data_IF_200552815838
#
_entry.id   IF_200552815838
#
_cell.length_a   1.000
_cell.length_b   1.000
_cell.length_c   1.000
_cell.angle_alpha   90.00
_cell.angle_beta   90.00
_cell.angle_gamma   90.00
#
_symmetry.space_group_name_H-M   'P 1'
#
loop_
_entity.id
_entity.type
_entity.pdbx_description
1 polymer ?
#
# COMPACT_ATOMS: atom_id res chain seq x y z
N UNK A 1 56.97 86.42 -25.80
CA UNK A 1 56.61 85.40 -27.19
C UNK A 1 58.18 84.87 -27.75
N UNK A 2 58.28 84.06 -27.59
CA UNK A 2 59.96 83.71 -28.24
C UNK A 2 60.13 84.04 -28.90
N UNK A 3 61.56 84.24 -29.37
CA UNK A 3 61.68 84.64 -30.73
C UNK A 3 61.66 83.18 -31.35
N UNK A 4 61.32 83.00 -32.57
CA UNK A 4 61.10 81.84 -34.00
C UNK A 4 62.73 81.75 -34.23
N UNK A 5 63.18 80.82 -34.16
CA UNK A 5 64.79 80.28 -34.79
C UNK A 5 64.20 79.40 -35.60
N UNK A 6 64.75 79.80 -37.14
CA UNK A 6 64.94 78.67 -37.88
C UNK A 6 65.95 77.34 -37.64
N UNK A 7 64.57 76.37 -37.69
CA UNK A 7 64.92 75.05 -37.37
C UNK A 7 66.62 74.40 -38.28
N UNK A 8 66.96 74.84 -39.30
CA UNK A 8 67.83 74.18 -40.32
C UNK A 8 69.31 75.11 -39.91
N UNK A 9 68.97 76.33 -39.65
CA UNK A 9 70.26 77.45 -39.37
C UNK A 9 69.91 77.94 -38.03
N UNK A 10 69.04 78.08 -36.50
CA UNK A 10 69.46 78.38 -35.45
C UNK A 10 69.49 80.18 -35.71
N UNK A 11 69.26 80.49 -36.92
CA UNK A 11 69.29 82.03 -37.15
C UNK A 11 68.01 82.68 -36.70
N UNK A 12 67.71 84.10 -35.99
CA UNK A 12 66.66 84.77 -35.66
C UNK A 12 65.69 85.52 -36.74
N UNK A 13 66.74 85.35 -37.73
CA UNK A 13 65.88 86.04 -39.09
C UNK A 13 65.01 85.64 -39.48
N UNK A 14 63.96 85.22 -39.43
CA UNK A 14 62.33 84.67 -39.86
C UNK A 14 61.72 85.63 -40.52
N UNK A 15 61.30 85.34 -41.81
CA UNK A 15 60.22 86.18 -42.11
C UNK A 15 58.58 85.72 -42.13
N UNK A 16 57.73 85.98 -41.38
CA UNK A 16 56.48 85.61 -41.12
C UNK A 16 55.57 85.11 -42.61
N UNK A 17 55.37 84.19 -43.63
CA UNK A 17 54.53 84.02 -44.21
C UNK A 17 52.87 84.11 -44.17
N UNK A 18 52.62 83.26 -43.73
CA UNK A 18 51.58 83.19 -43.17
C UNK A 18 51.36 82.91 -41.21
N UNK A 19 50.49 82.68 -40.96
CA UNK A 19 50.01 82.37 -39.35
C UNK A 19 51.20 81.20 -38.79
N UNK A 20 51.06 79.81 -39.99
CA UNK A 20 51.64 78.66 -39.19
C UNK A 20 53.07 78.58 -40.14
N UNK A 21 53.75 79.51 -41.30
CA UNK A 21 54.82 79.12 -42.36
C UNK A 21 55.52 80.35 -42.11
N UNK A 22 56.67 80.27 -42.14
CA UNK A 22 57.50 80.90 -41.82
C UNK A 22 58.75 81.10 -42.71
N UNK A 23 60.35 81.74 -43.32
CA UNK A 23 60.80 81.62 -44.51
C UNK A 23 62.38 82.14 -43.51
N UNK A 24 63.52 81.67 -43.59
CA UNK A 24 64.80 81.88 -43.07
C UNK A 24 64.87 82.76 -44.16
N UNK A 25 65.60 84.30 -43.38
CA UNK A 25 65.85 85.08 -44.96
C UNK A 25 67.40 84.85 -44.45
N UNK A 26 68.30 83.34 -44.07
CA UNK A 26 69.60 83.24 -43.90
C UNK A 26 70.01 82.05 -44.07
N UNK A 27 69.03 81.35 -44.78
CA UNK A 27 69.22 80.43 -45.64
C UNK A 27 68.36 79.76 -46.23
N UNK A 28 67.04 80.64 -46.75
CA UNK A 28 65.73 80.60 -47.18
C UNK A 28 65.09 79.33 -47.49
N UNK A 29 65.17 78.52 -45.94
CA UNK A 29 64.50 77.46 -45.16
C UNK A 29 63.22 78.40 -45.19
N UNK A 30 62.00 77.44 -45.91
CA UNK A 30 60.42 77.58 -45.75
C UNK A 30 60.21 75.85 -44.48
N UNK A 31 59.68 76.65 -43.49
CA UNK A 31 59.22 75.56 -42.10
C UNK A 31 57.25 75.95 -41.88
N UNK A 32 57.07 75.17 -41.27
CA UNK A 32 55.98 75.50 -40.68
C UNK A 32 55.97 75.17 -38.96
N UNK A 33 55.47 76.45 -38.33
CA UNK A 33 55.31 76.21 -36.81
C UNK A 33 53.60 76.24 -36.57
N UNK A 34 53.59 74.95 -36.51
CA UNK A 34 52.20 74.16 -36.01
C UNK A 34 52.36 74.64 -34.48
N UNK A 35 50.81 75.51 -34.21
CA UNK A 35 50.69 75.67 -32.66
C UNK A 35 50.01 74.73 -32.23
N UNK A 36 50.94 73.62 -31.76
CA UNK A 36 50.36 72.44 -31.30
C UNK A 36 49.63 72.64 -29.82
N UNK A 37 50.06 73.52 -29.12
CA UNK A 37 49.82 73.85 -27.94
C UNK A 37 47.83 74.78 -28.24
N UNK A 38 47.62 74.62 -29.17
CA UNK A 38 45.77 75.00 -29.46
C UNK A 38 44.94 73.67 -29.53
N UNK A 39 45.53 72.50 -30.37
CA UNK A 39 45.42 71.64 -30.40
C UNK A 39 45.19 70.68 -28.82
N UNK A 40 46.04 70.47 -28.30
CA UNK A 40 46.42 70.04 -26.93
C UNK A 40 45.12 70.64 -26.27
N UNK A 41 45.44 71.82 -26.11
CA UNK A 41 43.99 72.76 -25.32
C UNK A 41 42.67 72.20 -25.72
N UNK A 42 42.40 71.55 -26.72
CA UNK A 42 41.21 71.17 -27.13
C UNK A 42 40.69 70.06 -26.46
N UNK A 43 41.82 69.18 -26.98
CA UNK A 43 41.43 67.71 -26.57
C UNK A 43 41.73 67.08 -25.08
N UNK A 44 42.38 68.33 -24.33
CA UNK A 44 42.32 67.98 -22.64
C UNK A 44 41.12 68.78 -22.48
N UNK A 45 40.30 70.11 -23.07
CA UNK A 45 39.22 70.40 -22.61
C UNK A 45 38.24 69.33 -22.71
N UNK A 46 38.32 68.82 -24.12
CA UNK A 46 37.34 67.14 -24.65
C UNK A 46 37.58 66.41 -23.71
N UNK A 47 38.37 65.97 -23.00
CA UNK A 47 38.83 64.39 -22.23
C UNK A 47 38.19 65.40 -20.73
N UNK A 48 38.27 66.62 -20.10
CA UNK A 48 37.37 66.60 -19.12
C UNK A 48 36.40 66.82 -18.80
N UNK A 49 35.38 67.48 -20.18
CA UNK A 49 34.02 66.88 -20.52
C UNK A 49 33.40 65.87 -20.59
N UNK A 50 34.24 64.56 -21.20
CA UNK A 50 34.27 63.52 -20.85
C UNK A 50 33.90 62.87 -19.62
N UNK A 51 35.43 63.03 -18.72
CA UNK A 51 35.66 62.87 -17.30
C UNK A 51 33.92 63.16 -16.52
N UNK A 52 33.90 64.70 -16.77
CA UNK A 52 32.81 64.80 -16.12
C UNK A 52 31.50 64.78 -16.32
N UNK A 53 30.84 64.04 -17.67
CA UNK A 53 29.87 63.28 -18.25
C UNK A 53 30.02 61.67 -17.78
N UNK A 54 31.18 61.24 -17.53
CA UNK A 54 31.43 59.84 -17.19
C UNK A 54 31.11 60.04 -16.01
N UNK A 55 31.36 60.98 -15.03
CA UNK A 55 31.19 61.04 -13.50
C UNK A 55 29.73 61.15 -12.67
N UNK A 56 28.95 61.86 -13.93
CA UNK A 56 27.40 62.75 -13.98
C UNK A 56 26.89 61.24 -13.69
N UNK A 57 26.99 60.64 -14.88
CA UNK A 57 26.50 58.98 -15.53
C UNK A 57 26.90 58.09 -14.00
N UNK A 58 27.87 57.68 -13.45
CA UNK A 58 28.05 56.74 -12.59
C UNK A 58 27.07 57.35 -11.35
N UNK A 59 27.18 59.30 -10.99
CA UNK A 59 26.26 59.33 -10.23
C UNK A 59 24.97 59.18 -10.67
N UNK A 60 24.60 59.69 -11.28
CA UNK A 60 22.96 59.06 -11.59
C UNK A 60 22.73 57.51 -11.74
N UNK A 61 23.58 56.45 -12.15
CA UNK A 61 23.48 55.32 -11.86
C UNK A 61 23.39 54.60 -10.63
N UNK A 62 24.31 55.25 -9.55
CA UNK A 62 24.61 54.98 -7.64
C UNK A 62 23.19 55.40 -7.44
N UNK A 63 22.58 56.95 -7.90
CA UNK A 63 21.69 57.23 -7.56
C UNK A 63 20.63 56.28 -7.32
N UNK A 64 20.02 56.27 -9.02
CA UNK A 64 19.04 55.15 -9.42
C UNK A 64 19.18 53.80 -8.74
N UNK A 65 20.04 53.36 -7.81
CA UNK A 65 20.39 51.95 -7.60
C UNK A 65 19.91 52.13 -6.30
N UNK A 66 19.98 53.29 -5.47
CA UNK A 66 19.64 53.76 -4.00
C UNK A 66 18.32 53.67 -3.95
N UNK A 67 17.45 54.32 -4.80
CA UNK A 67 15.64 54.34 -4.85
C UNK A 67 15.43 52.85 -5.41
N UNK A 68 16.00 52.34 -6.06
CA UNK A 68 15.37 51.10 -6.14
C UNK A 68 15.78 50.01 -5.10
N UNK A 69 16.06 50.11 -4.29
CA UNK A 69 16.38 49.40 -3.04
C UNK A 69 18.13 48.58 -3.43
N UNK A 70 18.88 49.41 -3.69
CA UNK A 70 20.49 48.60 -3.66
C UNK A 70 20.85 47.99 -5.03
N UNK A 71 21.42 48.29 -5.82
CA UNK A 71 22.64 47.90 -6.67
C UNK A 71 24.02 47.16 -5.67
N UNK A 72 24.17 46.21 -5.57
CA UNK A 72 24.84 45.46 -4.81
C UNK A 72 24.80 44.39 -3.95
N UNK A 73 25.66 44.12 -3.04
CA UNK A 73 25.61 42.50 -2.73
C UNK A 73 24.95 42.91 -1.10
N UNK A 74 24.48 44.02 -0.81
CA UNK A 74 23.86 44.72 0.19
C UNK A 74 22.64 44.54 0.34
N UNK A 75 21.88 44.58 -1.36
CA UNK A 75 20.59 45.12 -1.70
C UNK A 75 20.53 43.25 -1.59
N UNK A 76 20.94 43.15 -2.21
CA UNK A 76 20.86 41.31 -1.98
C UNK A 76 20.65 40.63 -0.63
N UNK A 77 21.30 40.96 0.07
CA UNK A 77 21.94 40.53 1.85
C UNK A 77 20.66 40.87 2.48
N UNK A 78 19.82 41.98 2.32
CA UNK A 78 18.36 42.87 3.17
C UNK A 78 17.46 42.20 2.46
N UNK A 79 17.19 42.01 1.03
CA UNK A 79 15.91 40.96 0.42
C UNK A 79 15.74 39.40 0.84
N UNK A 80 17.13 38.99 1.16
CA UNK A 80 17.19 37.62 1.95
C UNK A 80 17.04 37.68 3.53
N UNK A 81 17.37 38.45 3.96
CA UNK A 81 17.03 38.64 5.66
C UNK A 81 15.51 38.74 5.74
N UNK A 82 14.60 39.41 4.74
CA UNK A 82 13.32 39.86 5.11
C UNK A 82 12.66 38.29 4.34
N UNK A 83 13.24 37.31 3.97
CA UNK A 83 12.50 36.43 2.89
C UNK A 83 12.65 35.93 3.87
N UNK A 84 13.45 35.22 5.00
CA UNK A 84 14.03 34.91 5.78
C UNK A 84 13.22 34.68 6.96
N UNK A 85 12.88 36.31 6.84
CA UNK A 85 12.28 36.51 8.69
C UNK A 85 10.47 36.42 8.28
N UNK A 86 10.59 36.28 7.32
CA UNK A 86 8.75 36.01 6.99
C UNK A 86 8.52 34.04 6.97
N UNK A 87 9.71 33.61 6.93
CA UNK A 87 9.90 32.35 6.54
C UNK A 87 9.93 31.72 8.21
N UNK A 88 11.14 32.31 9.33
CA UNK A 88 10.57 32.28 10.52
C UNK A 88 9.53 32.70 11.20
N UNK A 89 8.30 33.51 10.78
CA UNK A 89 6.91 33.52 11.15
C UNK A 89 6.22 32.84 10.35
N UNK A 90 6.33 31.61 9.53
CA UNK A 90 5.49 30.92 9.12
C UNK A 90 4.37 31.61 8.21
N UNK A 91 5.34 31.91 7.84
CA UNK A 91 4.68 32.81 6.43
C UNK A 91 4.83 32.21 4.84
N UNK A 92 5.01 30.96 4.88
CA UNK A 92 5.61 30.19 3.18
C UNK A 92 4.81 30.75 2.21
N UNK A 93 3.89 31.24 1.80
CA UNK A 93 3.69 31.67 0.35
C UNK A 93 4.17 32.95 0.37
N UNK A 94 4.47 33.63 1.68
CA UNK A 94 5.03 35.27 1.10
C UNK A 94 6.40 34.94 1.44
N UNK A 95 6.86 33.59 1.89
CA UNK A 95 8.31 33.60 1.54
C UNK A 95 9.21 33.25 0.48
N UNK A 96 8.31 32.17 -0.35
CA UNK A 96 8.44 31.33 -1.77
C UNK A 96 8.17 32.64 -2.87
N UNK A 97 7.60 33.78 -2.06
CA UNK A 97 7.28 34.64 -3.49
C UNK A 97 8.73 35.55 -3.63
N UNK A 98 9.15 36.17 -2.38
CA UNK A 98 9.86 36.39 -1.98
C UNK A 98 11.56 35.97 -2.87
N UNK A 99 11.47 34.66 -2.43
CA UNK A 99 13.00 34.08 -2.75
C UNK A 99 12.51 34.08 -4.71
N UNK A 100 11.30 33.48 -5.05
CA UNK A 100 11.01 33.37 -6.45
C UNK A 100 11.55 34.69 -7.52
N UNK A 101 11.40 36.26 -6.64
CA UNK A 101 11.55 37.55 -6.83
C UNK A 101 13.28 37.31 -6.77
N UNK A 102 14.03 37.47 -5.66
CA UNK A 102 15.45 37.20 -6.02
C UNK A 102 16.12 36.45 -6.81
N UNK A 103 15.23 35.14 -7.05
CA UNK A 103 15.97 34.32 -8.34
C UNK A 103 15.93 34.55 -9.59
N UNK A 104 14.98 35.52 -9.90
CA UNK A 104 14.40 36.05 -11.26
C UNK A 104 15.41 37.43 -11.47
N UNK A 105 15.71 38.63 -10.39
CA UNK A 105 16.28 39.48 -10.51
C UNK A 105 18.14 38.95 -10.54
N UNK A 106 18.55 37.86 -9.48
CA UNK A 106 20.02 38.14 -9.47
C UNK A 106 20.02 36.30 -9.53
N UNK A 107 20.18 35.50 -11.32
CA UNK A 107 20.27 34.47 -11.16
C UNK A 107 21.13 33.66 -11.21
N UNK A 108 22.60 34.40 -11.11
CA UNK A 108 23.64 34.44 -10.54
C UNK A 108 24.07 34.01 -8.89
N UNK A 109 23.27 34.63 -8.18
CA UNK A 109 23.51 34.59 -6.32
C UNK A 109 21.91 33.57 -5.65
N UNK A 110 21.22 33.18 -6.41
CA UNK A 110 20.25 32.53 -5.65
C UNK A 110 20.03 31.30 -4.58
N UNK A 111 20.83 30.75 -5.68
CA UNK A 111 20.83 29.10 -4.93
C UNK A 111 21.16 28.06 -3.86
N UNK A 112 22.26 29.36 -3.23
CA UNK A 112 22.72 28.59 -2.17
C UNK A 112 22.32 28.86 -1.05
N UNK A 113 21.59 30.22 -0.65
CA UNK A 113 21.11 30.81 0.19
C UNK A 113 19.17 30.40 0.25
N UNK A 114 19.03 29.61 -0.69
CA UNK A 114 17.74 29.34 -0.66
C UNK A 114 17.62 27.93 0.28
N UNK A 115 18.79 27.24 0.11
CA UNK A 115 19.14 25.94 0.87
C UNK A 115 19.18 26.39 2.36
N UNK A 116 19.65 27.24 2.79
CA UNK A 116 19.84 28.17 4.02
C UNK A 116 18.48 28.44 4.51
N UNK A 117 17.16 28.77 3.59
CA UNK A 117 15.97 29.03 4.32
C UNK A 117 15.37 27.99 4.71
N UNK A 118 15.42 26.49 3.87
CA UNK A 118 14.93 25.32 3.54
C UNK A 118 15.33 24.66 5.27
N UNK A 119 16.92 24.96 5.46
CA UNK A 119 17.28 24.12 6.52
C UNK A 119 16.74 24.99 8.01
N UNK A 120 16.30 26.03 7.95
CA UNK A 120 15.46 26.78 8.90
C UNK A 120 13.74 26.46 8.97
N UNK A 121 12.97 26.11 7.60
CA UNK A 121 11.74 25.58 7.35
C UNK A 121 11.54 24.14 8.22
N UNK A 122 12.78 23.18 8.50
CA UNK A 122 13.45 21.85 8.31
C UNK A 122 13.23 21.83 9.91
N UNK A 123 13.57 22.62 10.60
CA UNK A 123 14.01 22.69 12.38
C UNK A 123 12.36 22.56 12.66
N UNK A 124 10.84 22.66 12.77
CA UNK A 124 9.82 22.76 12.85
C UNK A 124 8.69 21.43 12.30
N UNK A 125 9.39 21.23 10.97
CA UNK A 125 8.43 20.19 9.86
C UNK A 125 9.15 19.28 9.77
N UNK A 126 9.30 17.83 10.05
CA UNK A 126 10.77 16.94 9.46
C UNK A 126 9.52 16.03 8.59
N UNK A 127 9.49 15.99 7.36
CA UNK A 127 8.84 15.58 6.30
C UNK A 127 9.98 15.07 5.81
N UNK A 128 10.42 14.00 5.96
CA UNK A 128 11.77 13.08 5.33
C UNK A 128 11.81 12.58 3.99
N UNK A 129 10.86 12.43 3.52
CA UNK A 129 10.37 12.18 2.04
C UNK A 129 10.85 13.17 1.06
N UNK A 130 10.71 14.65 1.45
CA UNK A 130 10.88 15.58 0.77
C UNK A 130 12.30 16.09 0.66
N UNK A 131 12.83 15.78 2.36
CA UNK A 131 14.50 16.09 2.75
C UNK A 131 15.42 15.56 1.88
N UNK A 132 15.33 13.99 1.00
CA UNK A 132 16.37 13.35 0.12
C UNK A 132 16.08 14.00 -1.32
N UNK A 133 14.60 13.99 -1.60
CA UNK A 133 14.32 14.42 -2.96
C UNK A 133 15.14 15.86 -3.50
N UNK A 134 15.05 16.33 -2.06
CA UNK A 134 15.23 18.35 -2.13
C UNK A 134 16.92 18.29 -2.12
N UNK A 135 17.30 17.31 -1.04
CA UNK A 135 19.10 17.95 -0.82
C UNK A 135 19.97 17.05 -2.98
N UNK A 136 18.78 16.06 -3.05
CA UNK A 136 19.34 15.82 -4.71
C UNK A 136 19.08 17.04 -5.65
N UNK A 137 18.29 17.90 -5.55
CA UNK A 137 18.30 18.96 -5.89
C UNK A 137 19.21 19.73 -5.90
N UNK A 138 19.65 20.22 -5.03
CA UNK A 138 20.27 20.89 -4.36
C UNK A 138 21.78 20.64 -4.82
N UNK A 139 22.44 19.17 -4.78
CA UNK A 139 23.64 18.70 -5.36
C UNK A 139 23.83 19.14 -7.31
N UNK A 140 22.76 19.12 -7.72
CA UNK A 140 22.30 20.04 -8.84
C UNK A 140 23.79 21.16 -9.41
N UNK A 141 23.67 22.40 -8.22
CA UNK A 141 24.04 23.20 -7.91
C UNK A 141 25.38 23.87 -8.11
N UNK A 142 25.59 24.15 -9.42
CA UNK A 142 27.54 24.34 -9.45
C UNK A 142 28.55 25.83 -8.23
N UNK A 143 27.33 26.32 -7.94
CA UNK A 143 28.09 27.41 -6.89
C UNK A 143 27.17 27.45 -5.32
N UNK A 144 27.75 26.18 -4.86
CA UNK A 144 27.23 25.95 -3.39
C UNK A 144 28.86 26.79 -2.67
N UNK A 145 28.44 27.25 -1.93
CA UNK A 145 28.98 28.03 -1.07
C UNK A 145 29.45 27.21 0.17
N UNK A 146 30.90 27.17 0.80
CA UNK A 146 31.24 26.42 1.88
C UNK A 146 30.18 26.39 3.33
N UNK A 147 30.01 27.33 3.82
CA UNK A 147 28.63 27.82 4.48
C UNK A 147 27.45 26.96 4.52
N UNK A 148 27.19 26.95 3.45
CA UNK A 148 25.82 26.15 2.67
C UNK A 148 26.16 24.84 2.90
N UNK A 149 26.96 24.63 2.21
CA UNK A 149 27.12 23.12 2.75
C UNK A 149 27.29 22.29 3.60
N UNK A 150 28.04 23.23 4.95
CA UNK A 150 28.12 22.68 6.31
C UNK A 150 26.83 22.39 6.94
N UNK A 151 25.92 23.47 6.12
CA UNK A 151 24.62 23.43 7.11
C UNK A 151 23.80 22.45 6.54
N UNK A 152 24.20 21.96 5.36
CA UNK A 152 22.80 20.61 4.92
C UNK A 152 23.36 19.44 5.32
N UNK A 153 25.37 19.62 5.22
CA UNK A 153 25.67 17.83 6.25
C UNK A 153 25.04 17.79 7.26
N UNK A 154 25.06 19.38 8.63
CA UNK A 154 24.39 19.26 9.75
C UNK A 154 23.06 18.94 9.26
N UNK A 155 21.97 19.17 8.30
CA UNK A 155 20.69 18.70 8.23
C UNK A 155 20.76 17.31 8.01
N UNK A 156 21.67 17.13 7.21
CA UNK A 156 21.53 15.32 6.82
C UNK A 156 21.85 14.75 8.21
N UNK A 157 22.84 14.71 9.34
CA UNK A 157 23.63 14.43 10.05
C UNK A 157 21.96 13.94 11.18
N UNK A 158 21.56 15.33 11.77
CA UNK A 158 19.94 15.15 12.45
C UNK A 158 19.47 14.30 11.77
N UNK A 159 18.76 14.47 10.13
CA UNK A 159 17.57 13.54 9.25
C UNK A 159 18.81 12.32 9.81
N UNK A 160 19.64 11.54 9.43
CA UNK A 160 20.01 10.55 10.23
C UNK A 160 19.80 10.18 11.19
N UNK A 161 20.25 10.85 12.14
CA UNK A 161 19.78 10.32 13.68
C UNK A 161 18.55 10.64 13.80
N UNK A 162 17.52 11.43 13.59
CA UNK A 162 16.10 11.09 13.40
C UNK A 162 15.73 9.64 12.83
N UNK A 163 15.95 9.89 11.74
CA UNK A 163 14.99 8.41 10.71
C UNK A 163 15.74 7.04 11.58
N UNK A 164 17.19 6.98 12.18
CA UNK A 164 17.28 5.96 13.01
C UNK A 164 16.40 5.69 14.48
N UNK A 165 16.07 6.72 14.64
CA UNK A 165 15.15 6.70 16.04
C UNK A 165 13.92 6.42 15.52
N UNK A 166 13.73 7.03 14.32
CA UNK A 166 12.24 6.13 13.76
C UNK A 166 11.81 4.78 13.45
N UNK A 167 13.04 4.74 12.77
CA UNK A 167 13.17 3.13 12.76
C UNK A 167 13.05 2.67 13.51
N UNK A 168 13.97 2.15 14.45
CA UNK A 168 13.59 2.09 15.98
C UNK A 168 12.33 1.60 16.85
N UNK A 169 11.66 2.76 16.38
CA UNK A 169 10.40 2.67 17.21
C UNK A 169 9.52 1.57 16.05
N UNK A 170 9.66 1.87 14.46
CA UNK A 170 9.14 1.05 13.81
C UNK A 170 9.57 -0.40 13.96
N UNK A 171 10.33 -0.78 14.05
CA UNK A 171 11.03 -1.79 14.28
C UNK A 171 10.36 -2.72 15.64
N UNK A 172 10.70 -1.49 16.89
CA UNK A 172 9.72 -2.46 17.87
C UNK A 172 8.58 -2.57 17.86
N UNK A 173 7.45 -1.53 17.08
CA UNK A 173 6.11 -1.53 16.83
C UNK A 173 6.03 -3.49 16.22
N UNK A 174 6.66 -3.10 15.02
CA UNK A 174 6.64 -4.36 13.82
C UNK A 174 6.96 -5.75 14.72
N UNK A 175 8.09 -5.91 15.75
CA UNK A 175 8.44 -7.00 16.61
C UNK A 175 7.27 -7.68 17.61
N UNK A 176 6.77 -6.24 18.13
CA UNK A 176 5.45 -6.55 19.12
C UNK A 176 4.22 -7.19 18.69
N UNK A 177 4.25 -6.50 17.16
CA UNK A 177 3.06 -7.18 16.37
C UNK A 177 3.29 -8.79 15.42
N UNK A 178 4.46 -8.78 15.21
CA UNK A 178 5.20 -10.37 15.09
C UNK A 178 4.75 -11.17 15.87
N UNK A 179 5.54 -10.95 17.50
CA UNK A 179 5.02 -11.87 18.69
C UNK A 179 3.31 -12.21 18.72
N UNK A 180 2.52 -11.49 18.77
CA UNK A 180 1.31 -11.14 18.62
C UNK A 180 0.86 -11.98 17.85
N UNK A 181 1.22 -11.82 16.73
CA UNK A 181 0.40 -12.67 16.03
C UNK A 181 1.28 -14.63 15.38
N UNK A 182 2.22 -14.15 16.16
CA UNK A 182 2.84 -15.75 16.22
C UNK A 182 2.35 -16.37 17.76
N UNK A 183 2.07 -15.63 18.44
CA UNK A 183 1.09 -16.05 19.99
C UNK A 183 -0.48 -16.65 19.36
N UNK A 184 -1.21 -15.61 18.44
CA UNK A 184 -2.78 -16.18 17.72
C UNK A 184 -2.59 -17.30 17.12
N UNK A 185 -1.53 -17.56 15.51
CA UNK A 185 -1.54 -18.87 15.25
C UNK A 185 -1.15 -19.77 15.85
N UNK A 186 0.15 -19.84 16.82
CA UNK A 186 -0.12 -20.86 18.15
C UNK A 186 -1.52 -21.39 19.16
N UNK A 187 -2.19 -20.33 19.71
CA UNK A 187 -3.64 -20.85 20.04
C UNK A 187 -4.32 -21.32 18.83
N UNK A 188 -4.62 -21.01 17.76
CA UNK A 188 -5.20 -21.41 16.77
C UNK A 188 -4.99 -22.53 16.74
N UNK A 189 -3.61 -23.02 16.36
CA UNK A 189 -3.23 -24.16 16.12
C UNK A 189 -3.41 -25.30 17.19
N UNK A 190 -3.67 -24.76 18.46
CA UNK A 190 -3.79 -25.60 19.37
C UNK A 190 -5.27 -25.80 19.72
N UNK A 191 -5.98 -24.78 19.28
CA UNK A 191 -7.49 -24.91 19.16
C UNK A 191 -8.25 -25.88 17.70
N UNK A 192 -7.18 -25.82 17.03
CA UNK A 192 -7.55 -26.92 15.63
C UNK A 192 -7.43 -27.85 15.91
N UNK A 193 -5.85 -28.10 16.74
CA UNK A 193 -6.05 -29.94 16.82
C UNK A 193 -6.99 -30.29 17.73
N UNK A 194 -6.94 -29.83 19.14
CA UNK A 194 -8.29 -30.11 20.01
C UNK A 194 -9.94 -30.51 19.16
N UNK A 195 -10.37 -29.43 17.84
CA UNK A 195 -10.95 -29.96 17.26
C UNK A 195 -11.05 -30.83 16.26
N UNK A 196 -9.65 -31.04 16.05
CA UNK A 196 -9.67 -32.27 14.76
C UNK A 196 -9.75 -33.70 15.95
N UNK A 197 -8.99 -33.75 17.04
CA UNK A 197 -9.39 -34.63 18.04
C UNK A 197 -10.84 -35.17 18.87
N UNK A 198 -11.15 -33.95 18.89
CA UNK A 198 -12.91 -34.67 18.74
C UNK A 198 -14.10 -34.77 18.14
N UNK A 199 -13.66 -34.67 16.61
CA UNK A 199 -13.75 -34.53 14.99
C UNK A 199 -13.53 -36.24 15.16
N UNK A 200 -12.37 -36.75 15.27
CA UNK A 200 -12.52 -38.18 15.26
C UNK A 200 -12.56 -38.81 16.35
N UNK A 201 -12.42 -38.87 17.64
CA UNK A 201 -13.37 -39.19 18.47
C UNK A 201 -15.07 -39.17 18.02
N UNK A 202 -15.39 -38.57 17.94
CA UNK A 202 -17.08 -38.66 17.17
C UNK A 202 -17.56 -39.21 16.27
N UNK A 203 -16.14 -39.65 15.57
CA UNK A 203 -16.06 -40.22 14.36
C UNK A 203 -16.37 -41.69 14.61
N UNK A 204 -15.43 -42.16 15.50
CA UNK A 204 -15.29 -43.39 15.84
C UNK A 204 -16.01 -43.84 17.05
N UNK A 205 -17.03 -43.18 17.77
CA UNK A 205 -18.27 -43.46 18.37
C UNK A 205 -19.16 -43.18 17.90
N UNK A 206 -19.30 -42.71 16.47
CA UNK A 206 -20.38 -42.81 15.40
C UNK A 206 -20.17 -44.46 14.39
N UNK A 207 -19.69 -44.59 14.49
CA UNK A 207 -18.37 -45.37 13.23
C UNK A 207 -18.74 -46.59 14.85
N UNK A 208 -18.49 -47.05 15.98
CA UNK A 208 -18.64 -48.32 17.00
C UNK A 208 -20.32 -48.12 16.78
N UNK A 209 -21.28 -47.13 17.47
CA UNK A 209 -22.65 -46.96 17.33
C UNK A 209 -23.23 -48.01 15.82
N UNK A 210 -22.78 -47.11 14.85
CA UNK A 210 -23.59 -48.40 13.70
C UNK A 210 -23.36 -49.21 13.55
N UNK A 211 -22.03 -49.98 13.84
CA UNK A 211 -22.09 -51.28 13.55
C UNK A 211 -22.53 -51.96 14.54
N UNK A 212 -22.74 -52.00 15.69
CA UNK A 212 -23.77 -52.05 16.73
C UNK A 212 -25.24 -51.76 16.22
N UNK A 213 -25.83 -50.55 15.83
CA UNK A 213 -26.99 -50.66 15.02
C UNK A 213 -27.48 -51.23 14.38
N UNK A 214 -26.30 -51.57 13.05
CA UNK A 214 -26.45 -52.39 11.67
C UNK A 214 -26.89 -54.07 12.28
N UNK A 215 -26.25 -54.57 13.17
CA UNK A 215 -26.44 -55.52 13.32
C UNK A 215 -27.64 -55.72 14.01
N UNK A 216 -28.07 -54.99 14.94
CA UNK A 216 -29.34 -54.98 15.65
C UNK A 216 -30.30 -54.93 14.45
N UNK A 217 -30.06 -54.15 13.72
CA UNK A 217 -31.24 -53.42 12.52
C UNK A 217 -31.46 -54.58 11.34
N UNK A 218 -30.21 -55.31 11.38
CA UNK A 218 -30.33 -56.68 9.95
C UNK A 218 -30.95 -57.73 11.39
N UNK A 219 -30.97 -57.79 12.13
CA UNK A 219 -31.47 -59.21 13.29
C UNK A 219 -33.15 -58.54 13.22
N UNK A 220 -33.26 -57.80 13.67
CA UNK A 220 -34.84 -57.01 13.91
C UNK A 220 -35.47 -57.64 12.40
N UNK A 221 -34.79 -57.29 11.32
CA UNK A 221 -35.44 -57.21 9.66
C UNK A 221 -35.14 -58.52 9.44
N UNK A 222 -34.40 -59.45 9.98
CA UNK A 222 -34.20 -61.07 9.75
C UNK A 222 -35.67 -61.37 10.49
N UNK A 223 -36.09 -61.58 11.67
CA UNK A 223 -36.84 -62.14 12.57
C UNK A 223 -38.34 -61.65 12.15
N UNK A 224 -38.20 -60.12 11.90
CA UNK A 224 -39.81 -59.57 10.74
C UNK A 224 -40.11 -60.68 9.84
N UNK A 225 -38.79 -60.31 8.91
CA UNK A 225 -39.21 -61.51 7.70
C UNK A 225 -39.94 -62.89 8.14
N UNK A 226 -39.13 -63.34 9.13
CA UNK A 226 -38.99 -65.15 9.33
C UNK A 226 -40.79 -64.93 10.06
N UNK A 227 -41.35 -63.80 11.05
CA UNK A 227 -42.33 -63.36 11.28
C UNK A 227 -43.61 -63.14 10.17
N UNK A 228 -42.81 -62.77 9.28
CA UNK A 228 -44.30 -62.68 8.20
C UNK A 228 -44.28 -63.61 7.44
N UNK A 229 -43.38 -64.59 7.08
CA UNK A 229 -43.30 -65.72 6.36
C UNK A 229 -43.92 -67.06 6.81
N UNK A 230 -43.48 -67.24 8.09
CA UNK A 230 -44.33 -68.27 9.02
C UNK A 230 -45.84 -67.63 8.89
N UNK A 231 -46.59 -65.98 9.47
CA UNK A 231 -48.05 -65.82 8.81
C UNK A 231 -48.34 -66.44 7.66
N UNK A 232 -47.77 -65.96 6.89
CA UNK A 232 -48.20 -66.37 5.48
C UNK A 232 -48.23 -68.09 5.16
N UNK A 233 -47.35 -68.47 5.73
CA UNK A 233 -47.58 -70.44 5.63
C UNK A 233 -48.59 -70.47 6.59
N UNK A 234 -48.83 -70.02 7.47
CA UNK A 234 -50.26 -70.49 8.11
C UNK A 234 -51.39 -70.10 7.12
N UNK A 235 -51.18 -68.94 6.99
CA UNK A 235 -52.44 -68.33 6.02
C UNK A 235 -52.35 -69.27 4.97
N UNK A 236 -51.61 -69.90 4.48
CA UNK A 236 -52.06 -70.50 3.18
C UNK A 236 -52.14 -71.94 3.43
N UNK A 237 -51.79 -72.86 5.05
CA UNK A 237 -52.66 -73.89 5.22
C UNK A 237 -53.89 -73.48 5.54
N UNK A 238 -54.66 -72.30 6.45
CA UNK A 238 -55.62 -72.07 6.40
C UNK A 238 -57.00 -71.98 5.29
N UNK A 239 -56.11 -71.97 4.34
CA UNK A 239 -57.04 -71.61 3.04
C UNK A 239 -57.09 -72.83 2.43
N UNK A 240 -55.88 -74.05 2.51
CA UNK A 240 -56.16 -75.31 2.07
C UNK A 240 -57.33 -76.21 2.71
N UNK A 241 -57.11 -76.18 4.29
CA UNK A 241 -57.54 -76.78 4.89
C UNK A 241 -59.14 -76.26 4.54
N UNK A 242 -59.68 -74.95 3.92
CA UNK A 242 -60.95 -74.10 3.45
C UNK A 242 -61.41 -74.97 2.58
N UNK A 243 -60.23 -75.37 1.46
CA UNK A 243 -60.74 -76.08 0.23
C UNK A 243 -61.58 -77.24 0.47
N UNK A 244 -60.47 -77.95 1.46
CA UNK A 244 -61.03 -79.08 1.84
C UNK A 244 -62.36 -79.27 2.36
N UNK A 245 -62.38 -78.07 3.37
CA UNK A 245 -63.36 -78.44 4.57
C UNK A 245 -64.97 -77.99 3.19
N UNK A 246 -64.68 -77.39 2.15
CA UNK A 246 -65.89 -76.79 1.15
C UNK A 246 -65.61 -77.88 0.20
N UNK A 247 -65.11 -78.60 -0.38
CA UNK A 247 -65.36 -79.63 -1.00
C UNK A 247 -65.65 -80.57 0.26
N UNK A 248 -65.98 -81.17 1.19
CA UNK A 248 -66.61 -82.09 2.06
C UNK A 248 -67.82 -81.74 2.42
N UNK A 249 -68.42 -80.37 2.50
CA UNK A 249 -69.65 -79.84 2.50
C UNK A 249 -70.40 -80.13 1.49
N UNK A 250 -69.68 -79.86 0.10
CA UNK A 250 -69.95 -80.16 -1.24
C UNK A 250 -70.54 -80.92 -1.47
N UNK A 251 -69.86 -82.52 -0.88
CA UNK A 251 -70.06 -83.94 -0.78
C UNK A 251 -70.91 -84.05 0.03
N UNK A 252 -71.25 -83.37 1.11
CA UNK A 252 -72.24 -83.69 2.31
C UNK A 252 -73.77 -83.56 2.25
N UNK A 253 -74.07 -82.64 1.10
CA UNK A 253 -75.13 -81.21 0.65
C UNK A 253 -75.73 -82.25 -0.38
N UNK A 254 -75.42 -83.30 -0.82
CA UNK A 254 -76.53 -84.21 -1.86
C UNK A 254 -77.03 -85.15 -1.09
N UNK A 255 -77.30 -85.13 0.18
CA UNK A 255 -77.59 -86.71 0.65
C UNK A 255 -79.06 -85.87 1.44
N UNK A 256 -79.19 -84.74 1.88
CA UNK A 256 -80.19 -84.26 2.56
C UNK A 256 -81.48 -83.51 1.35
N UNK A 257 -82.81 -82.94 1.83
CA UNK A 257 -83.74 -82.82 1.32
C UNK A 257 -83.30 -80.99 0.48
N UNK A 258 -84.06 -81.06 -0.54
CA UNK A 258 -84.12 -80.02 -1.56
C UNK A 258 -84.16 -78.45 -0.84
N UNK A 259 -85.34 -78.51 0.38
CA UNK A 259 -85.23 -77.17 1.13
C UNK A 259 -83.89 -76.77 2.29
N UNK A 260 -83.49 -77.97 2.82
CA UNK A 260 -82.32 -77.94 3.88
C UNK A 260 -80.89 -77.71 3.26
N UNK A 261 -81.05 -78.19 1.62
CA UNK A 261 -80.13 -78.34 0.93
C UNK A 261 -79.43 -76.80 0.66
N UNK A 262 -81.10 -76.23 0.00
CA UNK A 262 -80.60 -74.53 -0.16
C UNK A 262 -80.43 -73.51 0.96
N UNK A 263 -80.64 -73.53 1.82
CA UNK A 263 -80.21 -72.86 3.27
C UNK A 263 -78.73 -73.10 3.84
N UNK A 264 -78.48 -74.17 3.51
CA UNK A 264 -76.91 -74.41 3.91
C UNK A 264 -75.67 -74.08 2.81
N UNK A 265 -76.15 -74.33 1.83
CA UNK A 265 -75.72 -73.32 0.51
C UNK A 265 -75.27 -71.72 0.62
N UNK A 266 -76.51 -71.35 0.83
CA UNK A 266 -76.50 -69.94 0.91
C UNK A 266 -75.59 -69.35 2.05
N UNK A 267 -75.70 -70.06 3.37
CA UNK A 267 -74.96 -70.15 4.92
C UNK A 267 -73.81 -70.28 4.52
N UNK A 268 -73.86 -71.47 3.82
CA UNK A 268 -71.68 -71.74 3.39
C UNK A 268 -71.33 -70.53 2.39
N UNK A 269 -71.89 -69.83 1.48
CA UNK A 269 -71.67 -68.78 0.81
C UNK A 269 -71.37 -67.64 1.80
N UNK A 270 -72.46 -67.04 2.29
CA UNK A 270 -72.10 -66.15 3.49
C UNK A 270 -70.43 -66.17 3.66
N UNK A 271 -69.96 -67.45 4.65
CA UNK A 271 -69.73 -67.95 5.29
C UNK A 271 -68.22 -67.71 4.91
N UNK A 272 -68.39 -68.08 3.52
CA UNK A 272 -66.98 -67.89 2.40
C UNK A 272 -66.61 -65.93 2.19
N UNK A 273 -67.23 -66.04 1.84
CA UNK A 273 -67.07 -64.69 1.62
C UNK A 273 -66.78 -63.47 2.69
N UNK A 274 -67.31 -63.84 4.02
CA UNK A 274 -66.93 -62.99 5.05
C UNK A 274 -65.58 -63.86 5.43
N UNK A 275 -64.88 -65.03 5.01
CA UNK A 275 -63.69 -65.50 5.40
C UNK A 275 -62.89 -65.02 4.66
N UNK A 276 -63.28 -64.52 3.37
CA UNK A 276 -62.55 -64.62 2.11
C UNK A 276 -61.81 -62.75 2.32
N UNK A 277 -63.53 -62.22 2.74
CA UNK A 277 -63.28 -60.83 3.11
C UNK A 277 -61.65 -60.41 4.42
N UNK A 278 -61.73 -61.48 5.61
CA UNK A 278 -61.21 -61.59 6.73
C UNK A 278 -59.61 -61.98 6.01
N UNK A 279 -59.52 -62.78 5.33
CA UNK A 279 -57.96 -63.27 4.80
C UNK A 279 -57.14 -62.27 3.69
N UNK A 280 -58.05 -61.23 3.00
CA UNK A 280 -57.54 -60.14 2.21
C UNK A 280 -57.37 -59.19 3.48
N UNK A 281 -58.06 -58.47 4.18
CA UNK A 281 -58.03 -58.11 5.12
C UNK A 281 -56.66 -57.88 5.86
N UNK A 282 -56.38 -59.32 6.89
CA UNK A 282 -55.38 -59.77 6.94
C UNK A 282 -54.07 -59.84 6.02
N UNK A 283 -53.83 -60.06 5.21
CA UNK A 283 -52.78 -59.94 4.45
C UNK A 283 -52.22 -58.44 3.81
N UNK A 284 -53.88 -57.39 3.55
CA UNK A 284 -53.26 -55.75 3.50
C UNK A 284 -53.23 -55.22 4.94
N UNK A 285 -53.36 -55.75 5.78
CA UNK A 285 -52.40 -55.09 6.99
C UNK A 285 -51.33 -55.64 7.47
N UNK A 286 -50.82 -56.87 6.88
CA UNK A 286 -49.39 -57.57 6.84
C UNK A 286 -48.53 -56.51 6.05
N UNK A 287 -48.94 -56.35 4.98
CA UNK A 287 -48.54 -55.46 3.60
C UNK A 287 -48.21 -54.13 4.23
N UNK A 288 -49.32 -53.50 4.83
CA UNK A 288 -49.16 -52.04 5.54
C UNK A 288 -48.22 -52.27 6.72
N UNK A 289 -48.10 -52.78 7.54
CA UNK A 289 -47.56 -53.28 8.72
C UNK A 289 -45.89 -53.19 7.99
N UNK A 290 -45.67 -54.16 7.26
CA UNK A 290 -44.40 -54.10 6.69
C UNK A 290 -43.96 -52.87 5.50
N UNK A 291 -44.07 -52.35 5.34
CA UNK A 291 -43.93 -50.64 4.91
C UNK A 291 -44.44 -49.60 6.01
N UNK A 292 -44.95 -49.36 6.93
CA UNK A 292 -44.51 -48.89 8.27
C UNK A 292 -43.23 -49.30 9.03
N UNK A 293 -42.86 -50.24 9.13
CA UNK A 293 -41.67 -51.05 9.72
C UNK A 293 -40.22 -50.52 8.68
N UNK A 294 -40.47 -51.00 7.49
CA UNK A 294 -39.57 -50.33 6.39
C UNK A 294 -39.15 -49.34 6.91
N UNK A 295 -40.31 -48.05 6.67
CA UNK A 295 -40.10 -46.77 6.83
C UNK A 295 -39.64 -46.02 7.84
N UNK A 296 -40.12 -47.06 9.17
CA UNK A 296 -39.15 -46.56 9.95
C UNK A 296 -37.64 -47.17 10.39
N UNK A 297 -37.32 -48.22 9.74
CA UNK A 297 -35.94 -48.33 9.56
C UNK A 297 -35.11 -47.29 8.62
N UNK A 298 -35.93 -46.81 7.48
CA UNK A 298 -35.31 -45.85 6.86
C UNK A 298 -34.90 -44.73 6.96
N UNK A 299 -35.78 -44.12 7.63
CA UNK A 299 -36.35 -42.70 7.99
C UNK A 299 -35.59 -42.56 9.20
N UNK A 300 -34.43 -42.38 9.19
CA UNK A 300 -33.26 -42.74 10.49
C UNK A 300 -32.45 -41.29 11.07
N UNK A 301 -33.81 -40.25 12.16
CA UNK A 301 -33.45 -39.10 12.25
C UNK A 301 -32.13 -39.01 13.49
N UNK A 302 -31.67 -40.03 13.66
CA UNK A 302 -29.95 -40.18 14.52
C UNK A 302 -29.38 -40.05 13.83
N UNK A 303 -29.42 -40.50 12.64
CA UNK A 303 -28.19 -40.34 11.14
C UNK A 303 -28.25 -38.97 11.21
N UNK A 304 -28.90 -37.99 10.76
CA UNK A 304 -29.14 -37.06 10.14
C UNK A 304 -28.19 -36.04 11.23
N UNK A 305 -29.01 -36.35 12.59
CA UNK A 305 -28.40 -35.47 13.24
C UNK A 305 -27.39 -35.18 13.54
N UNK A 306 -26.44 -36.47 13.50
CA UNK A 306 -25.14 -36.70 13.60
C UNK A 306 -24.50 -36.25 12.65
N UNK A 307 -24.32 -36.47 11.69
CA UNK A 307 -23.94 -36.29 10.11
C UNK A 307 -24.07 -34.59 10.29
N UNK A 308 -25.16 -33.58 10.65
CA UNK A 308 -25.06 -32.92 10.21
C UNK A 308 -24.11 -31.99 11.86
N UNK A 309 -23.82 -32.46 12.60
CA UNK A 309 -22.58 -31.99 13.97
C UNK A 309 -21.81 -32.28 13.51
N UNK A 310 -21.68 -33.27 12.39
CA UNK A 310 -19.95 -33.64 11.64
C UNK A 310 -19.36 -32.97 11.18
N UNK A 311 -20.72 -32.24 10.50
CA UNK A 311 -20.68 -31.11 9.07
C UNK A 311 -20.58 -29.38 9.70
N UNK A 312 -21.02 -29.53 11.24
CA UNK A 312 -20.66 -28.17 11.78
C UNK A 312 -19.65 -28.13 12.00
N UNK A 313 -18.80 -29.27 12.98
CA UNK A 313 -17.48 -29.59 13.23
C UNK A 313 -16.73 -28.60 11.89
N UNK A 314 -17.19 -29.29 11.06
CA UNK A 314 -16.02 -29.74 10.01
C UNK A 314 -16.11 -27.92 9.19
N UNK A 315 -17.11 -27.45 9.27
CA UNK A 315 -17.50 -26.00 8.97
C UNK A 315 -16.99 -24.92 9.40
N UNK A 316 -16.49 -25.43 10.90
CA UNK A 316 -16.09 -24.44 11.94
C UNK A 316 -14.45 -24.72 11.71
N UNK A 317 -13.76 -25.96 11.52
CA UNK A 317 -12.49 -25.89 11.21
C UNK A 317 -11.66 -25.32 9.80
N UNK A 318 -12.88 -25.54 8.99
CA UNK A 318 -12.66 -24.60 7.55
C UNK A 318 -12.15 -23.42 8.06
N UNK A 319 -12.99 -22.94 8.33
CA UNK A 319 -13.05 -21.37 8.97
C UNK A 319 -11.87 -21.02 9.80
N UNK A 320 -11.34 -21.86 11.02
CA UNK A 320 -10.39 -21.96 11.65
C UNK A 320 -8.99 -21.87 10.81
N UNK A 321 -8.36 -22.70 9.64
CA UNK A 321 -8.07 -23.12 8.88
C UNK A 321 -7.53 -21.69 7.85
N UNK A 322 -8.62 -21.25 7.51
CA UNK A 322 -8.93 -20.11 6.96
C UNK A 322 -7.89 -18.74 7.58
N UNK A 323 -8.78 -18.75 8.78
CA UNK A 323 -8.11 -17.67 10.20
C UNK A 323 -6.58 -17.51 10.25
N UNK A 324 -5.75 -19.14 10.09
CA UNK A 324 -4.81 -19.37 10.24
C UNK A 324 -3.80 -19.35 8.68
N UNK A 325 -4.59 -19.14 8.02
CA UNK A 325 -3.93 -19.21 6.72
C UNK A 325 -3.59 -17.44 6.32
N UNK A 326 -4.66 -16.82 6.99
CA UNK A 326 -4.52 -14.97 6.57
C UNK A 326 -3.34 -14.67 7.62
N UNK A 327 -3.46 -15.10 8.98
CA UNK A 327 -2.80 -14.88 10.27
C UNK A 327 -0.99 -14.78 9.36
N UNK A 328 -0.82 -15.73 8.84
CA UNK A 328 0.46 -16.20 8.54
C UNK A 328 0.49 -15.49 6.99
N UNK A 329 0.02 -15.07 6.68
CA UNK A 329 0.03 -13.81 5.25
C UNK A 329 0.14 -12.47 6.25
N UNK A 330 0.05 -12.29 6.75
CA UNK A 330 0.18 -10.74 7.96
C UNK A 330 1.59 -11.18 8.55
N UNK A 331 1.71 -12.17 9.00
CA UNK A 331 3.07 -12.48 10.09
C UNK A 331 4.62 -12.75 8.66
N UNK A 332 4.21 -13.06 7.48
CA UNK A 332 5.17 -12.98 6.57
C UNK A 332 5.50 -11.27 5.82
N UNK A 333 4.46 -10.76 6.01
CA UNK A 333 4.51 -9.41 5.54
C UNK A 333 4.97 -8.79 7.16
N UNK A 334 4.98 -8.40 8.17
CA UNK A 334 5.47 -7.97 9.08
C UNK A 334 6.95 -8.12 9.53
N UNK A 335 7.51 -9.90 8.59
CA UNK A 335 8.65 -10.81 8.48
C UNK A 335 9.36 -9.48 7.90
N UNK A 336 9.06 -9.54 6.24
CA UNK A 336 9.16 -8.81 5.57
C UNK A 336 9.79 -7.18 5.71
N UNK A 337 8.58 -6.26 6.45
CA UNK A 337 8.98 -5.35 6.93
C UNK A 337 10.66 -5.12 8.05
N UNK A 338 10.29 -6.39 9.07
CA UNK A 338 11.42 -6.36 9.98
C UNK A 338 12.77 -6.20 9.30
N UNK A 339 12.89 -7.11 8.10
CA UNK A 339 14.40 -7.37 7.53
C UNK A 339 14.25 -5.75 6.28
N UNK A 340 13.48 -5.16 5.96
CA UNK A 340 13.12 -4.18 5.41
C UNK A 340 14.38 -3.08 6.31
N UNK A 341 13.80 -2.48 7.26
CA UNK A 341 13.77 -1.47 8.45
C UNK A 341 15.03 -1.95 9.00
N UNK A 342 15.21 -3.12 9.33
CA UNK A 342 16.95 -3.40 9.82
C UNK A 342 17.78 -3.24 8.56
N UNK A 343 17.50 -3.27 7.16
CA UNK A 343 18.29 -3.04 6.49
C UNK A 343 18.99 -1.56 5.96
N UNK A 344 17.49 -1.36 5.96
CA UNK A 344 17.54 0.38 5.75
C UNK A 344 18.68 0.95 7.16
N UNK A 345 18.25 0.89 7.93
CA UNK A 345 18.94 1.62 9.62
C UNK A 345 20.45 0.58 9.16
N UNK A 346 20.55 -0.08 9.05
CA UNK A 346 22.43 -0.79 8.80
C UNK A 346 22.35 0.21 7.95
N UNK A 347 22.15 0.38 6.47
CA UNK A 347 22.75 0.87 5.93
C UNK A 347 23.38 2.25 6.18
N UNK A 348 22.16 3.50 6.87
CA UNK A 348 22.33 4.50 7.73
C UNK A 348 23.30 4.30 8.33
N UNK A 349 23.62 3.33 9.64
CA UNK A 349 24.79 3.42 10.33
C UNK A 349 25.81 2.89 10.01
N UNK A 350 26.17 2.70 8.71
CA UNK A 350 27.38 2.23 8.21
C UNK A 350 28.21 3.24 7.45
N UNK A 351 27.45 4.35 7.07
CA UNK A 351 27.88 5.52 6.11
C UNK A 351 28.22 6.57 7.06
N UNK A 352 29.74 6.42 7.76
CA UNK A 352 30.46 7.34 8.75
C UNK A 352 30.65 8.67 8.34
N UNK A 353 30.80 8.83 7.32
CA UNK A 353 30.28 9.97 6.35
C UNK A 353 29.09 10.58 5.98
N UNK A 354 29.08 12.03 5.66
CA UNK A 354 27.54 12.41 5.54
C UNK A 354 28.02 12.38 3.85
N UNK A 355 27.77 11.40 3.30
CA UNK A 355 27.79 11.00 1.59
C UNK A 355 26.56 11.12 0.99
N UNK A 356 26.45 12.46 0.37
CA UNK A 356 24.95 12.98 0.45
C UNK A 356 24.14 12.33 -0.43
N UNK A 357 25.20 11.46 -1.77
CA UNK A 357 24.79 10.96 -2.82
C UNK A 357 23.76 9.25 -2.42
N UNK A 358 24.38 9.16 -1.05
CA UNK A 358 24.28 7.30 -0.41
C UNK A 358 23.05 7.58 0.14
N UNK A 359 23.24 8.78 1.03
CA UNK A 359 22.01 8.71 2.41
C UNK A 359 20.97 9.33 1.79
N UNK A 360 21.00 10.14 1.06
CA UNK A 360 19.32 10.61 0.33
C UNK A 360 18.40 9.68 0.49
N UNK A 361 18.26 8.38 -0.80
CA UNK A 361 17.64 7.33 -1.20
C UNK A 361 17.26 6.94 0.44
N UNK A 362 18.03 6.42 0.95
CA UNK A 362 17.59 5.70 2.50
C UNK A 362 16.91 6.45 3.49
N UNK A 363 17.08 8.01 3.55
CA UNK A 363 16.30 8.74 4.62
C UNK A 363 14.69 8.69 3.52
N UNK A 364 14.69 8.87 2.29
CA UNK A 364 13.38 8.79 1.65
C UNK A 364 12.23 7.62 1.83
N UNK A 365 13.41 6.14 1.52
CA UNK A 365 12.90 4.91 2.14
C UNK A 365 12.74 4.65 3.66
N UNK A 366 13.16 5.34 4.36
CA UNK A 366 13.34 5.36 5.54
C UNK A 366 11.85 5.84 6.37
N UNK A 367 11.47 7.14 5.69
CA UNK A 367 10.25 7.71 5.34
C UNK A 367 8.81 7.41 5.18
N UNK A 368 9.00 6.15 4.45
CA UNK A 368 7.93 5.15 3.86
C UNK A 368 7.51 4.37 5.70
N UNK A 369 8.02 4.42 6.46
CA UNK A 369 7.85 3.94 7.90
C UNK A 369 7.13 5.16 9.08
N UNK A 370 7.31 6.44 8.60
CA UNK A 370 6.64 7.37 9.22
C UNK A 370 4.96 7.56 8.38
#
# INVERSE_FOLDING_TARGET
>A
MEEIKCPSCGSGAVRKITEEKYECMACDNLFLVHNLSKEFQKTDEHIENIHQDLKKTIENINLTAAVAGGSGRDGLDNRYKNAMTLLKQGNISAAQQAFNKIKNDFIWSYKGYYGLALCEIQKDRPEWNAVGEYIQKLNLCEDITPDIKAEMEKVLSDGKQSALGQLGNALNAENAKQAELSNNIKQLDEMTKIQENSLSEKKEEFSARWEHTSAIGKAVSIIVAVVCAIIGIVSVIFLFRWIADVRYLFSNAMSYGFFAGIGRILLGCVRTILRVAISVGVVFLIIMFYFLVFGIITANPQKDSAQQNIDKINGQMQVMLERRNNLQAELNVCQNNIQNINRIGSNLEQLQKINVEEIIPLLIAAGQYY
#
